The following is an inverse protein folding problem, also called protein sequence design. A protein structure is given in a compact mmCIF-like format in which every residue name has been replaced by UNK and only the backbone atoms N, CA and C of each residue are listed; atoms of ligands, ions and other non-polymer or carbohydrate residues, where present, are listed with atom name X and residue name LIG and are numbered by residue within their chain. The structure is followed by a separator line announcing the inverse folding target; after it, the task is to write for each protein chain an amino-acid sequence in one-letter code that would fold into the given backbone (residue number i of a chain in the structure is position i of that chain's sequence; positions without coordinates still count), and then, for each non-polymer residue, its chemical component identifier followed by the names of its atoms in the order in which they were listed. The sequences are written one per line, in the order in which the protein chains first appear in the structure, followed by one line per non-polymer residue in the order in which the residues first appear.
data_IF_247138873591
#
_entry.id   IF_247138873591
#
_cell.length_a   1.000
_cell.length_b   1.000
_cell.length_c   1.000
_cell.angle_alpha   90.00
_cell.angle_beta   90.00
_cell.angle_gamma   90.00
#
_symmetry.space_group_name_H-M   'P 1'
#
loop_
_entity.id
_entity.type
_entity.pdbx_description
1 polymer ?
#
# COMPACT_ATOMS: atom_id res chain seq x y z
N UNK A 1 -0.88 22.20 11.02
CA UNK A 1 0.08 23.02 10.63
C UNK A 1 -0.25 24.32 10.10
N UNK A 2 0.59 25.37 10.18
CA UNK A 2 -0.08 26.33 9.27
C UNK A 2 0.23 26.20 8.12
N UNK A 3 -1.05 26.72 7.76
CA UNK A 3 -0.83 26.98 5.88
C UNK A 3 0.05 27.93 5.67
N UNK A 4 1.21 28.22 5.02
CA UNK A 4 2.24 29.20 4.58
C UNK A 4 1.03 29.86 3.58
N UNK A 5 0.70 30.74 4.47
CA UNK A 5 -0.20 32.29 4.19
C UNK A 5 0.50 33.01 2.94
N UNK A 6 1.69 33.41 3.24
CA UNK A 6 2.76 34.38 2.17
C UNK A 6 4.11 34.04 2.32
N UNK A 7 5.14 33.94 1.42
CA UNK A 7 6.54 34.12 1.26
C UNK A 7 6.63 35.40 0.31
N UNK A 8 7.70 35.96 1.59
CA UNK A 8 8.12 37.43 1.43
C UNK A 8 7.20 38.59 1.13
N UNK A 9 5.75 38.18 1.69
CA UNK A 9 4.76 39.32 1.38
C UNK A 9 3.77 39.17 0.15
N UNK A 10 4.20 38.01 -1.01
CA UNK A 10 3.45 37.26 -1.84
C UNK A 10 2.34 36.54 -1.09
N UNK A 11 0.75 36.57 -1.14
CA UNK A 11 -0.05 35.66 -1.20
C UNK A 11 0.31 34.42 -1.40
N UNK A 12 0.22 33.31 -0.71
CA UNK A 12 0.29 31.64 -1.51
C UNK A 12 -0.47 31.18 -2.74
N UNK A 13 -1.70 32.21 -2.84
CA UNK A 13 -2.62 32.27 -4.01
C UNK A 13 -1.90 32.87 -5.59
N UNK A 14 -0.94 33.89 -5.11
CA UNK A 14 -0.14 34.32 -6.40
C UNK A 14 0.95 33.94 -6.91
N UNK A 15 1.85 32.97 -5.86
CA UNK A 15 3.06 32.30 -6.28
C UNK A 15 2.95 31.40 -7.44
N UNK A 16 3.38 31.93 -8.62
CA UNK A 16 3.35 31.01 -9.55
C UNK A 16 4.68 29.64 -9.82
N UNK A 17 5.76 30.40 -9.33
CA UNK A 17 6.77 29.79 -9.09
C UNK A 17 7.44 30.42 -7.50
N UNK A 18 8.65 29.15 -7.71
CA UNK A 18 9.41 29.79 -6.08
C UNK A 18 10.72 29.36 -6.71
N UNK A 19 12.21 30.36 -6.87
CA UNK A 19 13.08 30.01 -7.13
C UNK A 19 13.54 28.82 -8.57
N UNK A 20 12.31 29.49 -9.38
CA UNK A 20 12.41 28.98 -10.75
C UNK A 20 11.65 27.75 -11.06
N UNK A 21 10.98 26.68 -9.61
CA UNK A 21 10.41 25.85 -9.74
C UNK A 21 8.81 26.35 -10.12
N UNK A 22 8.30 25.83 -10.86
CA UNK A 22 6.86 26.14 -10.84
C UNK A 22 5.99 26.07 -9.67
N UNK A 23 4.39 26.25 -9.36
CA UNK A 23 3.66 26.44 -8.32
C UNK A 23 3.86 24.75 -8.19
N UNK A 24 3.01 24.24 -9.67
CA UNK A 24 3.02 22.57 -9.66
C UNK A 24 4.14 21.73 -8.98
N UNK A 25 5.10 21.83 -9.20
CA UNK A 25 6.33 21.59 -8.86
C UNK A 25 6.90 21.85 -7.82
N UNK A 26 6.56 22.64 -6.91
CA UNK A 26 6.70 23.05 -5.27
C UNK A 26 6.43 21.61 -4.54
N UNK A 27 7.10 20.79 -3.97
CA UNK A 27 7.03 20.33 -3.05
C UNK A 27 7.57 21.19 -1.84
N UNK A 28 6.14 20.73 -0.75
CA UNK A 28 6.69 21.77 0.52
C UNK A 28 7.87 21.29 1.14
N UNK A 29 8.62 22.15 1.89
CA UNK A 29 10.11 21.81 2.30
C UNK A 29 9.63 20.88 3.37
N UNK A 30 8.80 20.30 4.05
CA UNK A 30 8.88 19.06 4.92
C UNK A 30 8.34 18.28 4.93
N UNK A 31 8.18 17.78 3.26
CA UNK A 31 7.49 15.95 2.51
C UNK A 31 5.93 16.62 1.92
N UNK A 32 5.26 17.46 2.56
CA UNK A 32 3.84 17.88 2.27
C UNK A 32 4.12 18.28 1.12
N UNK A 33 3.33 17.39 0.15
CA UNK A 33 2.99 17.53 -1.08
C UNK A 33 2.09 18.58 -1.50
N UNK A 34 2.72 20.15 -2.21
CA UNK A 34 1.09 20.17 -2.58
C UNK A 34 -0.03 19.86 -3.30
N UNK A 35 -1.23 19.42 -3.25
CA UNK A 35 -1.85 18.28 -4.20
C UNK A 35 -1.96 18.97 -5.44
N UNK A 36 -1.13 18.51 -6.28
CA UNK A 36 -1.70 18.86 -7.92
C UNK A 36 -2.92 19.17 -7.97
N UNK A 37 -3.56 20.49 -8.70
CA UNK A 37 -5.04 20.33 -8.65
C UNK A 37 -5.58 19.44 -9.85
N UNK A 38 -5.83 18.03 -9.45
CA UNK A 38 -5.77 17.15 -9.99
C UNK A 38 -7.29 16.35 -9.12
N UNK A 39 -8.11 15.95 -9.40
CA UNK A 39 -9.19 15.90 -8.20
C UNK A 39 -8.61 14.41 -7.97
N UNK A 40 -7.90 14.61 -6.64
CA UNK A 40 -7.79 13.59 -6.08
C UNK A 40 -8.64 12.49 -6.13
N UNK A 41 -8.12 10.58 -6.56
CA UNK A 41 -8.76 9.33 -6.74
C UNK A 41 -8.89 8.51 -5.87
N UNK A 42 -9.62 7.28 -5.27
CA UNK A 42 -9.23 6.94 -5.25
C UNK A 42 -10.00 4.62 -6.07
N UNK A 43 -9.21 4.07 -6.05
CA UNK A 43 -9.13 3.30 -6.45
C UNK A 43 -8.77 1.94 -6.13
N UNK A 44 -10.44 1.32 -6.01
CA UNK A 44 -10.39 -0.75 -5.70
C UNK A 44 -10.07 -1.15 -6.66
N UNK A 45 -10.03 -2.66 -6.16
CA UNK A 45 -9.94 -3.59 -7.13
C UNK A 45 -9.66 -5.20 -6.27
N UNK A 46 -10.74 -6.19 -7.12
CA UNK A 46 -10.81 -7.15 -6.44
C UNK A 46 -11.29 -8.48 -7.35
N UNK A 47 -11.64 -9.10 -7.10
CA UNK A 47 -12.31 -10.31 -7.80
C UNK A 47 -12.85 -10.63 -9.04
N UNK A 48 -12.95 -10.84 -10.21
CA UNK A 48 -13.31 -11.39 -11.41
C UNK A 48 -12.96 -9.91 -12.45
N UNK A 49 -12.20 -9.46 -12.16
CA UNK A 49 -11.74 -7.66 -12.45
C UNK A 49 -12.88 -6.84 -12.34
N UNK A 50 -13.16 -6.93 -11.27
CA UNK A 50 -13.68 -5.88 -9.91
C UNK A 50 -12.96 -4.40 -10.36
N UNK A 51 -13.56 -3.43 -10.51
CA UNK A 51 -12.96 -1.99 -9.83
C UNK A 51 -13.76 -1.28 -9.53
N UNK A 52 -13.41 -0.17 -8.61
CA UNK A 52 -14.68 1.18 -7.88
C UNK A 52 -13.58 1.83 -7.75
N UNK A 53 -14.02 3.18 -8.18
CA UNK A 53 -13.39 4.48 -7.90
C UNK A 53 -14.18 5.73 -7.13
N UNK A 54 -13.35 6.30 -6.24
CA UNK A 54 -14.53 7.27 -5.61
C UNK A 54 -13.44 8.61 -5.51
N UNK A 55 -13.99 9.99 -5.80
CA UNK A 55 -13.44 11.34 -5.46
C UNK A 55 -12.95 11.58 -3.99
N UNK A 56 -11.53 11.86 -3.96
CA UNK A 56 -11.14 11.91 -2.32
C UNK A 56 -12.34 12.84 -1.88
N UNK A 57 -12.68 14.19 -2.23
CA UNK A 57 -13.69 14.73 -1.64
C UNK A 57 -15.15 14.04 -1.30
N UNK A 58 -15.43 12.90 -2.14
CA UNK A 58 -16.81 12.33 -1.77
C UNK A 58 -16.24 10.94 -1.99
N UNK A 59 -15.64 10.15 -0.72
CA UNK A 59 -15.63 8.70 -0.36
C UNK A 59 -16.96 7.89 0.12
N UNK A 60 -18.15 8.43 -0.05
CA UNK A 60 -19.09 8.12 0.14
C UNK A 60 -19.88 7.81 -0.82
N UNK A 61 -19.42 8.44 -2.11
CA UNK A 61 -19.92 7.83 -3.68
C UNK A 61 -18.80 6.87 -4.28
N UNK A 62 -19.24 5.60 -4.53
CA UNK A 62 -18.17 4.59 -5.20
C UNK A 62 -18.34 4.04 -5.95
N UNK A 63 -18.23 4.38 -7.56
CA UNK A 63 -19.16 4.42 -8.91
C UNK A 63 -17.93 2.68 -8.64
N UNK A 64 -18.82 1.62 -9.48
CA UNK A 64 -18.01 0.25 -9.65
C UNK A 64 -18.50 -0.41 -10.82
N UNK A 65 -17.46 -1.11 -11.50
CA UNK A 65 -17.64 -1.28 -12.76
C UNK A 65 -17.00 -2.96 -12.72
N UNK A 66 -17.00 -3.90 -13.65
CA UNK A 66 -16.39 -5.01 -13.81
C UNK A 66 -15.68 -4.80 -15.37
N UNK A 67 -14.39 -4.71 -15.08
CA UNK A 67 -13.64 -4.08 -16.67
C UNK A 67 -13.36 -5.77 -17.02
N UNK A 68 -13.86 -5.79 -18.87
CA UNK A 68 -14.15 -6.99 -19.71
C UNK A 68 -12.49 -6.74 -20.08
N UNK A 69 -11.79 -5.88 -19.83
CA UNK A 69 -9.79 -5.94 -19.90
C UNK A 69 -9.28 -6.10 -19.04
N UNK A 70 -9.93 -6.27 -17.70
CA UNK A 70 -9.71 -6.93 -16.34
C UNK A 70 -9.55 -8.57 -16.39
N UNK A 71 -10.54 -8.58 -17.58
CA UNK A 71 -10.79 -10.46 -17.66
C UNK A 71 -11.08 -11.10 -16.18
N UNK A 72 -11.46 -12.18 -15.71
CA UNK A 72 -12.24 -12.67 -14.63
C UNK A 72 -10.78 -13.40 -14.02
N UNK A 73 -9.96 -12.12 -13.75
CA UNK A 73 -9.12 -12.28 -12.69
C UNK A 73 -8.94 -11.63 -11.75
N UNK A 74 -8.04 -12.42 -10.34
CA UNK A 74 -8.61 -11.72 -8.92
C UNK A 74 -6.91 -10.72 -9.05
N UNK A 75 -7.35 -9.30 -8.70
CA UNK A 75 -6.45 -8.64 -8.66
C UNK A 75 -5.97 -8.20 -7.31
N UNK A 76 -4.82 -8.49 -6.95
CA UNK A 76 -4.44 -8.54 -5.60
C UNK A 76 -3.80 -7.67 -4.89
N UNK A 77 -3.24 -6.32 -5.95
CA UNK A 77 -2.81 -5.48 -5.65
C UNK A 77 -3.23 -4.47 -6.29
N UNK A 78 -3.15 -3.10 -6.38
CA UNK A 78 -3.05 -1.61 -7.10
C UNK A 78 -1.92 -0.75 -6.87
N UNK A 79 -1.48 -0.18 -7.70
CA UNK A 79 -0.57 1.14 -7.06
C UNK A 79 -1.04 2.40 -8.03
N UNK A 80 -0.51 3.73 -7.82
CA UNK A 80 -0.92 4.53 -8.44
C UNK A 80 0.88 5.32 -8.20
N UNK A 81 0.87 5.52 -9.73
CA UNK A 81 2.27 6.22 -9.61
C UNK A 81 2.57 7.24 -11.54
N UNK A 82 3.43 7.07 -12.40
CA UNK A 82 3.61 8.05 -13.40
C UNK A 82 4.13 7.39 -14.49
N UNK A 83 3.96 7.50 -15.64
CA UNK A 83 4.49 6.78 -16.64
C UNK A 83 5.87 7.68 -17.15
N UNK A 84 6.90 7.57 -18.13
CA UNK A 84 8.15 7.89 -18.36
C UNK A 84 7.81 9.70 -18.71
N UNK A 85 6.69 10.18 -19.20
CA UNK A 85 6.69 11.39 -19.26
C UNK A 85 5.75 12.25 -18.00
N UNK A 86 5.57 11.11 -16.87
CA UNK A 86 5.67 11.96 -16.05
C UNK A 86 3.88 12.04 -15.89
N UNK A 87 2.87 11.25 -16.40
CA UNK A 87 1.51 11.73 -16.69
C UNK A 87 1.09 10.36 -15.46
N UNK A 88 -0.21 10.37 -14.69
CA UNK A 88 -1.06 9.90 -13.96
C UNK A 88 -0.64 8.37 -14.67
N UNK A 89 -0.82 7.09 -13.92
CA UNK A 89 -0.79 5.74 -14.49
C UNK A 89 -1.07 5.24 -13.31
N UNK A 90 -2.29 3.79 -13.49
CA UNK A 90 -2.27 3.62 -12.68
C UNK A 90 -1.86 1.99 -12.78
N UNK A 91 -1.51 1.14 -11.94
CA UNK A 91 -0.80 -0.03 -12.26
C UNK A 91 -1.84 -1.42 -10.97
N UNK A 92 -2.39 -2.35 -11.92
CA UNK A 92 -2.78 -3.76 -11.14
C UNK A 92 -2.26 -4.59 -11.56
N UNK A 93 -2.00 -5.84 -10.68
CA UNK A 93 -1.36 -6.87 -10.89
C UNK A 93 -2.23 -8.28 -10.51
N UNK A 94 -2.27 -9.63 -10.99
CA UNK A 94 -3.34 -10.09 -10.49
C UNK A 94 -2.45 -11.63 -9.80
N UNK A 95 -3.35 -12.28 -9.07
CA UNK A 95 -3.08 -13.58 -8.66
C UNK A 95 -3.48 -14.64 -9.21
N UNK A 96 -3.97 -14.88 -9.92
CA UNK A 96 -4.60 -16.00 -10.73
C UNK A 96 -3.51 -16.86 -12.10
N UNK A 97 -3.16 -17.74 -12.24
CA UNK A 97 -2.61 -18.34 -13.76
C UNK A 97 -2.49 -17.52 -14.45
N UNK A 98 -3.58 -16.79 -15.00
CA UNK A 98 -3.41 -15.56 -16.32
C UNK A 98 -2.32 -15.22 -16.13
N UNK A 99 -1.69 -14.37 -15.16
CA UNK A 99 -0.91 -13.63 -15.22
C UNK A 99 -0.52 -12.45 -15.34
N UNK A 100 -1.80 -11.61 -15.25
CA UNK A 100 -1.97 -10.27 -15.48
C UNK A 100 -1.71 -8.99 -15.24
N UNK A 101 -0.87 -7.95 -15.71
CA UNK A 101 -0.64 -6.55 -15.25
C UNK A 101 -1.44 -6.12 -16.23
N UNK A 102 -2.22 -5.40 -15.58
CA UNK A 102 -2.99 -4.40 -16.15
C UNK A 102 -2.95 -2.59 -15.89
N UNK A 103 -2.65 -1.72 -17.12
CA UNK A 103 -2.57 -0.05 -16.49
C UNK A 103 -3.89 0.70 -17.14
N UNK A 104 -3.77 1.54 -16.80
CA UNK A 104 -4.70 2.56 -17.19
C UNK A 104 -4.32 4.28 -16.57
N UNK A 105 -4.14 5.23 -17.36
CA UNK A 105 -3.81 6.73 -17.23
C UNK A 105 -5.30 7.12 -16.41
N UNK A 106 -6.10 6.63 -16.72
CA UNK A 106 -7.98 6.86 -16.24
C UNK A 106 -8.63 5.53 -15.62
N UNK A 107 -9.04 5.10 -14.29
CA UNK A 107 -9.79 3.97 -13.64
C UNK A 107 -11.11 4.82 -13.80
N UNK A 108 -11.45 5.70 -13.98
CA UNK A 108 -12.66 6.41 -14.19
C UNK A 108 -13.54 6.15 -15.83
N UNK A 109 -12.50 5.64 -16.40
CA UNK A 109 -12.68 5.82 -17.93
C UNK A 109 -13.97 4.50 -18.31
N UNK A 110 -13.78 3.41 -17.53
CA UNK A 110 -14.79 2.39 -17.98
C UNK A 110 -14.29 1.12 -18.12
N UNK A 111 -14.71 0.29 -18.43
CA UNK A 111 -14.66 -1.30 -18.84
C UNK A 111 -13.39 -1.36 -20.00
N UNK A 112 -13.10 -0.61 -20.70
CA UNK A 112 -12.38 -0.49 -21.54
C UNK A 112 -11.33 0.29 -21.25
N UNK A 113 -10.82 0.61 -20.49
CA UNK A 113 -9.70 1.70 -19.90
C UNK A 113 -8.50 1.12 -19.75
N UNK A 114 -8.69 -0.06 -19.51
CA UNK A 114 -7.02 -1.29 -18.97
C UNK A 114 -6.31 -1.37 -19.68
N UNK A 115 -5.11 -1.67 -20.24
CA UNK A 115 -4.12 -1.83 -20.82
C UNK A 115 -3.65 -3.00 -20.61
N UNK A 116 -3.31 -4.75 -21.35
CA UNK A 116 -2.74 -5.12 -20.67
C UNK A 116 -1.19 -5.12 -21.01
N UNK A 117 -0.31 -5.73 -19.83
CA UNK A 117 1.35 -6.05 -19.90
C UNK A 117 1.54 -6.77 -20.32
N UNK A 118 2.26 -7.39 -21.09
CA UNK A 118 3.14 -8.45 -21.05
C UNK A 118 4.37 -8.19 -20.42
N UNK A 119 4.03 -9.41 -18.90
CA UNK A 119 5.51 -9.73 -18.44
C UNK A 119 5.73 -10.63 -18.89
N UNK A 120 6.83 -11.48 -19.18
CA UNK A 120 7.89 -12.49 -19.33
C UNK A 120 7.78 -13.19 -18.04
N UNK A 121 6.74 -14.39 -18.36
CA UNK A 121 6.83 -15.68 -17.36
C UNK A 121 6.27 -14.61 -16.27
N UNK A 122 5.22 -14.10 -15.93
CA UNK A 122 5.11 -14.13 -14.55
C UNK A 122 4.11 -15.46 -13.99
N UNK A 123 4.45 -15.50 -12.39
CA UNK A 123 3.80 -15.89 -11.64
C UNK A 123 2.98 -15.21 -11.42
N UNK A 124 1.92 -15.57 -10.24
CA UNK A 124 1.38 -14.94 -9.12
C UNK A 124 2.15 -13.80 -8.45
N UNK A 125 1.31 -12.65 -9.23
CA UNK A 125 2.07 -11.85 -8.24
C UNK A 125 1.54 -11.10 -6.57
N UNK A 126 1.66 -10.32 -5.65
CA UNK A 126 0.95 -10.09 -4.32
C UNK A 126 1.69 -8.32 -4.25
N UNK A 127 2.40 -7.90 -4.99
CA UNK A 127 2.43 -6.47 -4.29
C UNK A 127 2.50 -5.93 -5.79
N UNK A 128 2.32 -4.41 -5.56
CA UNK A 128 2.84 -3.65 -7.13
C UNK A 128 3.06 -2.26 -6.68
N UNK A 129 4.38 -1.39 -6.52
CA UNK A 129 4.43 -0.01 -6.26
C UNK A 129 5.30 1.01 -6.95
N UNK A 130 5.21 1.75 -6.84
CA UNK A 130 5.73 3.31 -7.69
C UNK A 130 6.52 3.78 -6.79
N UNK A 131 7.73 4.61 -7.55
CA UNK A 131 8.67 4.66 -6.15
C UNK A 131 9.83 5.17 -7.14
N UNK A 132 10.52 6.38 -7.28
CA UNK A 132 11.50 7.43 -7.92
C UNK A 132 11.47 7.07 -9.16
N UNK A 133 10.34 6.76 -10.31
CA UNK A 133 10.31 6.45 -11.33
C UNK A 133 10.38 5.62 -11.85
N UNK A 134 10.36 4.56 -10.88
CA UNK A 134 10.44 2.60 -10.96
C UNK A 134 9.24 2.36 -10.59
N UNK A 135 8.64 1.40 -11.52
CA UNK A 135 7.71 0.11 -11.52
C UNK A 135 7.91 -1.30 -10.72
N UNK A 136 7.72 -0.98 -9.36
CA UNK A 136 8.09 -2.59 -9.06
C UNK A 136 7.47 -3.45 -9.13
N UNK A 137 7.17 -4.99 -9.20
CA UNK A 137 6.37 -5.80 -8.61
C UNK A 137 6.84 -6.97 -8.08
N UNK A 138 6.18 -7.85 -6.94
CA UNK A 138 6.47 -8.99 -6.63
C UNK A 138 5.68 -10.14 -6.67
N UNK A 139 6.24 -11.28 -6.59
CA UNK A 139 5.13 -12.56 -6.09
C UNK A 139 5.81 -13.94 -5.86
N UNK A 140 5.67 -14.82 -6.74
CA UNK A 140 5.56 -16.36 -6.47
C UNK A 140 6.89 -16.73 -6.71
N UNK A 141 7.61 -17.44 -6.35
CA UNK A 141 8.67 -18.67 -6.57
C UNK A 141 10.23 -17.40 -6.50
N UNK A 142 10.16 -16.23 -5.59
CA UNK A 142 10.71 -15.28 -5.59
C UNK A 142 10.71 -14.41 -6.50
N UNK A 143 10.38 -14.21 -7.47
CA UNK A 143 9.83 -13.55 -8.32
C UNK A 143 10.03 -11.61 -8.17
N UNK A 144 10.66 -10.95 -8.80
CA UNK A 144 10.50 -9.78 -8.90
C UNK A 144 10.93 -8.71 -10.22
N UNK A 145 9.82 -8.23 -10.39
CA UNK A 145 9.80 -7.66 -11.67
C UNK A 145 9.88 -6.01 -11.92
N UNK A 146 10.47 -5.54 -12.51
CA UNK A 146 11.13 -3.84 -12.34
C UNK A 146 10.79 -3.05 -13.68
N UNK A 147 10.02 -2.48 -13.93
CA UNK A 147 10.09 -1.53 -14.44
C UNK A 147 10.45 -0.30 -14.86
N UNK A 148 11.17 0.75 -15.61
CA UNK A 148 11.54 1.59 -15.68
C UNK A 148 11.60 2.77 -16.91
N UNK A 149 10.22 2.71 -17.33
CA UNK A 149 9.92 3.17 -18.64
C UNK A 149 8.07 2.90 -18.55
N UNK A 150 7.89 3.56 -17.34
CA UNK A 150 6.25 3.65 -17.15
C UNK A 150 5.33 2.16 -17.32
N UNK A 151 6.10 1.81 -16.63
CA UNK A 151 5.04 0.13 -16.73
C UNK A 151 4.69 -0.43 -17.85
N UNK A 152 5.56 0.07 -18.93
CA UNK A 152 5.46 0.11 -20.62
C UNK A 152 5.86 -2.08 -20.95
N UNK A 153 7.05 -1.88 -20.26
CA UNK A 153 8.19 -2.98 -20.18
C UNK A 153 8.46 -3.58 -18.67
N UNK A 154 8.75 -4.84 -18.91
CA UNK A 154 9.02 -5.58 -17.23
C UNK A 154 9.78 -6.25 -17.50
N UNK A 155 11.14 -6.32 -16.71
CA UNK A 155 12.33 -7.19 -16.22
C UNK A 155 12.12 -8.21 -15.34
N UNK A 156 12.70 -9.21 -15.28
CA UNK A 156 13.07 -9.89 -14.04
C UNK A 156 13.96 -9.37 -13.50
N UNK A 157 14.17 -9.17 -11.91
CA UNK A 157 15.29 -9.16 -11.30
C UNK A 157 15.85 -10.57 -10.27
N UNK A 158 16.78 -10.46 -11.16
CA UNK A 158 18.00 -11.34 -10.59
C UNK A 158 18.53 -11.06 -9.08
N UNK A 159 18.12 -12.40 -8.29
CA UNK A 159 18.65 -11.91 -6.85
C UNK A 159 19.89 -13.08 -6.73
N UNK A 160 20.67 -13.30 -7.93
CA UNK A 160 21.73 -14.23 -7.57
C UNK A 160 22.73 -14.14 -6.70
N UNK A 161 22.71 -12.85 -6.64
CA UNK A 161 23.81 -12.77 -5.31
C UNK A 161 23.70 -13.14 -3.93
N UNK A 162 22.55 -13.32 -3.77
CA UNK A 162 21.91 -13.60 -2.19
C UNK A 162 21.64 -15.54 -2.45
N UNK A 163 22.51 -15.69 -1.87
CA UNK A 163 22.89 -17.69 -2.10
C UNK A 163 21.56 -18.17 -0.90
N UNK A 164 20.74 -17.63 -0.42
CA UNK A 164 19.48 -18.10 0.34
C UNK A 164 17.97 -17.87 -0.56
N UNK A 165 18.08 -16.98 -1.60
CA UNK A 165 16.98 -17.10 -2.12
C UNK A 165 16.83 -18.42 -3.30
N UNK A 166 16.12 -19.24 -2.39
CA UNK A 166 15.76 -20.59 -2.97
C UNK A 166 14.11 -20.22 -3.95
N UNK A 167 14.12 -20.73 -5.04
CA UNK A 167 12.97 -21.10 -5.79
C UNK A 167 12.18 -21.95 -4.92
N UNK A 168 10.98 -20.98 -5.14
CA UNK A 168 9.39 -21.43 -4.06
C UNK A 168 9.74 -20.95 -3.29
N UNK A 169 10.52 -19.91 -2.66
CA UNK A 169 9.73 -19.14 -1.46
C UNK A 169 9.06 -17.64 -2.05
N UNK A 170 8.09 -17.03 -1.59
CA UNK A 170 7.07 -15.93 -2.70
C UNK A 170 7.61 -15.05 -1.55
N UNK A 171 8.07 -13.84 -2.58
CA UNK A 171 8.53 -12.47 -2.29
C UNK A 171 6.73 -11.44 -2.03
N UNK A 172 6.27 -11.49 -0.92
CA UNK A 172 4.65 -10.75 -0.66
C UNK A 172 4.41 -9.89 -0.31
N UNK A 173 5.48 -9.05 0.02
CA UNK A 173 5.60 -7.31 0.76
C UNK A 173 6.57 -6.57 -0.24
N UNK A 174 6.46 -5.27 -0.06
CA UNK A 174 7.15 -4.61 -1.29
C UNK A 174 6.75 -3.29 -0.58
N UNK A 175 8.05 -2.29 -0.20
CA UNK A 175 7.69 -1.08 0.29
C UNK A 175 8.96 -0.19 -0.39
N UNK A 176 9.12 0.81 -0.42
CA UNK A 176 10.01 1.89 -0.68
C UNK A 176 10.00 3.68 -0.40
N UNK A 177 10.72 3.96 -0.30
CA UNK A 177 10.80 5.75 0.32
C UNK A 177 11.06 6.41 -0.60
N UNK A 178 10.40 6.03 -1.98
CA UNK A 178 10.34 7.34 -2.73
C UNK A 178 11.17 7.40 -3.45
N UNK A 179 12.51 7.61 -2.89
CA UNK A 179 13.93 8.22 -3.67
C UNK A 179 15.27 7.40 -3.92
N UNK A 180 14.49 5.77 -3.87
CA UNK A 180 15.19 4.95 -4.98
C UNK A 180 15.80 3.60 -3.75
N UNK A 181 15.42 3.97 -2.42
CA UNK A 181 15.62 2.73 -1.36
C UNK A 181 13.98 1.72 -1.61
N UNK A 182 14.17 0.27 -1.76
CA UNK A 182 13.34 -0.70 -1.61
C UNK A 182 13.53 -1.74 -0.62
N UNK A 183 12.63 -2.03 -0.05
CA UNK A 183 12.75 -3.79 0.95
C UNK A 183 11.60 -4.23 0.66
N UNK A 184 11.60 -5.61 0.41
CA UNK A 184 10.84 -6.55 0.14
C UNK A 184 11.18 -7.65 1.42
N UNK A 185 10.72 -8.57 1.01
CA UNK A 185 10.91 -10.28 1.81
C UNK A 185 10.96 -11.20 1.27
N UNK A 186 11.04 -12.22 1.58
CA UNK A 186 10.78 -13.32 1.60
C UNK A 186 10.61 -14.45 3.08
N UNK A 187 9.53 -14.46 3.62
CA UNK A 187 9.08 -15.03 4.49
C UNK A 187 9.71 -14.38 5.78
N UNK A 188 10.99 -15.14 5.85
CA UNK A 188 11.99 -14.57 7.52
C UNK A 188 13.16 -13.80 7.70
N UNK A 189 13.19 -13.23 6.03
CA UNK A 189 14.12 -12.07 6.01
C UNK A 189 13.67 -10.87 5.00
N UNK A 190 14.69 -9.68 5.27
CA UNK A 190 13.88 -8.73 4.59
C UNK A 190 15.12 -8.22 3.62
N UNK A 191 15.01 -8.03 2.21
CA UNK A 191 15.88 -7.61 1.67
C UNK A 191 15.65 -6.10 1.41
N UNK A 192 17.03 -5.51 0.95
CA UNK A 192 17.03 -3.74 0.76
C UNK A 192 17.38 -3.83 -0.68
N UNK A 193 17.27 -2.92 -1.38
CA UNK A 193 17.98 -2.53 -2.66
C UNK A 193 18.44 -0.51 -2.28
N UNK A 194 19.58 -0.20 -2.66
CA UNK A 194 19.44 1.09 -2.62
C UNK A 194 19.78 1.73 -4.47
N UNK A 195 19.36 1.36 -5.20
CA UNK A 195 20.09 1.34 -6.53
C UNK A 195 18.50 1.48 -7.37
N UNK A 196 17.61 1.71 -7.13
CA UNK A 196 16.11 2.19 -7.74
C UNK A 196 15.61 0.23 -8.01
N UNK A 197 15.78 -0.70 -7.10
CA UNK A 197 15.93 -2.13 -6.84
C UNK A 197 16.62 -2.93 -8.05
N UNK A 198 17.73 -2.33 -8.91
CA UNK A 198 18.60 -3.23 -9.53
C UNK A 198 19.45 -4.36 -8.96
N UNK A 199 19.43 -4.10 -7.56
CA UNK A 199 20.30 -4.97 -6.49
C UNK A 199 19.85 -4.50 -5.48
N UNK A 200 20.00 -6.72 -4.75
CA UNK A 200 19.40 -6.51 -3.84
C UNK A 200 20.41 -7.18 -2.69
N UNK A 201 20.23 -6.71 -1.24
CA UNK A 201 20.95 -7.47 -0.46
C UNK A 201 20.49 -7.85 0.59
N UNK A 202 20.47 -8.56 1.73
CA UNK A 202 19.74 -9.01 2.93
C UNK A 202 20.08 -7.94 3.97
N UNK A 203 18.81 -7.68 4.64
CA UNK A 203 18.84 -6.25 5.51
C UNK A 203 18.68 -7.07 7.08
N UNK A 204 17.94 -8.00 7.18
CA UNK A 204 17.86 -8.26 8.18
C UNK A 204 17.33 -10.00 7.82
N UNK A 205 17.55 -10.70 9.17
CA UNK A 205 16.82 -12.20 9.18
C UNK A 205 16.05 -12.67 10.53
N UNK A 206 15.20 -13.10 10.95
CA UNK A 206 14.15 -12.94 12.12
C UNK A 206 15.11 -14.09 12.80
N UNK A 207 16.00 -15.02 12.44
CA UNK A 207 16.68 -15.90 13.32
C UNK A 207 17.72 -14.60 14.11
N UNK A 208 18.02 -13.91 13.56
CA UNK A 208 18.97 -12.58 14.41
C UNK A 208 18.79 -11.70 15.04
N UNK A 209 19.33 -10.72 16.34
CA UNK A 209 18.16 -9.53 17.39
C UNK A 209 18.18 -8.93 16.07
N UNK A 210 17.11 -8.29 16.77
CA UNK A 210 16.04 -8.37 17.97
C UNK A 210 15.47 -9.84 18.21
N UNK A 211 14.83 -10.14 17.36
CA UNK A 211 14.00 -11.57 17.18
C UNK A 211 14.47 -12.54 18.13
N UNK A 212 15.79 -13.18 16.92
CA UNK A 212 16.65 -14.61 17.53
C UNK A 212 15.68 -15.58 17.37
N UNK A 213 14.74 -15.62 16.13
CA UNK A 213 13.87 -16.80 16.62
C UNK A 213 13.63 -16.65 14.64
N UNK A 214 13.81 -17.91 14.14
CA UNK A 214 13.35 -18.44 12.94
C UNK A 214 12.15 -18.21 12.70
N UNK A 215 11.29 -19.10 13.54
CA UNK A 215 9.82 -19.01 13.19
C UNK A 215 9.29 -17.67 13.12
N UNK A 216 9.32 -16.70 13.37
CA UNK A 216 9.16 -15.69 12.72
C UNK A 216 8.59 -15.49 11.24
N UNK A 217 7.61 -15.13 10.45
CA UNK A 217 7.49 -14.87 9.28
C UNK A 217 6.84 -13.32 9.38
N UNK A 218 7.54 -12.70 7.89
CA UNK A 218 7.55 -11.49 7.69
C UNK A 218 5.85 -11.63 7.30
N UNK A 219 5.30 -10.34 7.85
CA UNK A 219 3.46 -10.12 7.35
C UNK A 219 3.64 -8.68 6.93
N UNK A 220 4.41 -7.89 6.75
CA UNK A 220 4.15 -6.44 5.88
C UNK A 220 5.32 -5.53 6.59
N UNK A 221 6.04 -4.53 5.01
CA UNK A 221 7.01 -4.00 5.85
C UNK A 221 6.09 -2.38 5.18
N UNK A 222 6.89 -0.98 5.87
CA UNK A 222 6.49 0.09 5.59
C UNK A 222 7.48 0.92 5.68
N UNK A 223 7.87 2.02 5.34
CA UNK A 223 8.43 3.32 5.26
C UNK A 223 7.50 4.40 5.67
N UNK A 224 7.99 5.36 6.55
CA UNK A 224 7.72 6.33 7.24
C UNK A 224 8.70 7.20 7.72
N UNK A 225 7.93 8.40 7.89
CA UNK A 225 8.57 9.60 8.26
C UNK A 225 7.91 10.16 9.24
N UNK A 226 8.47 10.38 10.77
CA UNK A 226 7.61 11.03 12.08
C UNK A 226 9.10 12.12 12.66
N UNK A 227 8.02 12.37 13.38
CA UNK A 227 9.11 14.47 13.47
C UNK A 227 10.65 14.35 12.95
N UNK A 228 10.45 14.06 11.53
CA UNK A 228 11.80 14.20 10.37
C UNK A 228 12.90 13.04 10.84
N UNK A 229 12.35 12.40 11.42
CA UNK A 229 13.20 10.62 11.34
C UNK A 229 12.30 9.76 10.46
N UNK A 230 13.19 9.16 9.59
CA UNK A 230 12.69 8.26 8.73
C UNK A 230 12.84 6.86 9.11
N UNK A 231 11.74 6.05 8.91
CA UNK A 231 12.45 4.49 9.67
C UNK A 231 11.84 3.64 8.79
N UNK A 232 11.99 2.31 8.75
CA UNK A 232 11.35 1.41 7.98
C UNK A 232 10.76 0.02 9.28
N UNK A 233 9.70 0.19 8.89
CA UNK A 233 8.73 -1.04 9.79
C UNK A 233 8.45 -2.36 9.27
N UNK A 234 9.04 -3.45 10.01
CA UNK A 234 8.43 -4.67 9.72
C UNK A 234 7.89 -5.11 10.76
N UNK A 235 6.16 -5.77 10.50
CA UNK A 235 5.15 -6.76 11.51
C UNK A 235 5.96 -7.56 10.68
N UNK A 236 6.05 -8.68 11.83
CA UNK A 236 6.34 -10.27 12.20
C UNK A 236 5.60 -11.26 12.72
N UNK A 237 5.18 -12.26 12.51
CA UNK A 237 4.29 -13.68 13.28
C UNK A 237 4.85 -14.79 13.13
N UNK A 238 4.47 -15.08 14.64
CA UNK A 238 4.98 -16.72 14.72
C UNK A 238 3.63 -17.23 15.58
N UNK A 239 3.17 -18.11 15.38
CA UNK A 239 2.43 -19.40 16.46
C UNK A 239 2.05 -18.52 17.67
N UNK A 240 1.13 -17.85 17.84
CA UNK A 240 0.72 -17.33 19.40
C UNK A 240 1.91 -15.97 19.76
N UNK A 241 2.07 -15.55 18.80
CA UNK A 241 3.04 -14.55 19.15
C UNK A 241 3.38 -13.26 17.65
N UNK A 242 3.47 -11.90 18.46
CA UNK A 242 3.34 -11.15 16.94
C UNK A 242 4.64 -10.19 17.07
N UNK A 243 5.35 -9.43 16.96
CA UNK A 243 6.06 -8.54 16.83
C UNK A 243 6.02 -7.79 15.90
N UNK A 244 6.41 -6.64 16.07
CA UNK A 244 6.82 -5.36 15.04
C UNK A 244 8.16 -5.11 15.40
N UNK A 245 9.02 -4.76 14.27
CA UNK A 245 10.61 -4.11 14.48
C UNK A 245 10.54 -2.83 13.61
N UNK A 246 11.17 -1.95 14.00
CA UNK A 246 11.84 -0.80 13.39
C UNK A 246 13.12 -0.51 13.51
N UNK A 247 13.75 0.15 11.95
CA UNK A 247 15.08 0.49 11.97
C UNK A 247 15.08 1.65 11.78
N UNK A 248 15.83 2.70 11.51
CA UNK A 248 16.18 4.03 11.09
C UNK A 248 16.68 3.83 9.38
N UNK A 249 16.36 4.37 8.89
CA UNK A 249 16.41 4.10 7.34
C UNK A 249 17.65 4.90 6.93
N UNK A 250 18.91 5.40 7.64
CA UNK A 250 19.54 5.70 7.57
C UNK A 250 20.93 4.37 8.19
N UNK A 251 20.42 3.69 8.92
CA UNK A 251 20.74 2.22 9.71
C UNK A 251 19.92 1.10 9.49
N UNK A 252 20.16 -0.02 8.66
CA UNK A 252 19.41 -1.10 8.26
C UNK A 252 20.12 -2.12 8.98
N UNK A 253 21.13 -2.03 9.92
CA UNK A 253 21.83 -3.32 10.96
C UNK A 253 20.94 -3.00 12.28
N UNK A 254 20.52 -2.07 12.56
CA UNK A 254 19.94 -1.82 13.84
C UNK A 254 18.67 -2.04 14.15
N UNK A 255 18.30 -3.27 14.03
CA UNK A 255 16.53 -3.10 14.28
C UNK A 255 16.32 -3.20 15.51
N UNK A 256 15.25 -2.72 16.09
CA UNK A 256 14.61 -2.63 17.79
C UNK A 256 12.97 -3.40 17.54
N UNK A 257 13.02 -3.89 18.36
CA UNK A 257 11.61 -4.28 18.76
C UNK A 257 10.85 -2.95 19.16
N UNK A 258 9.69 -2.96 18.68
CA UNK A 258 8.27 -1.94 19.03
C UNK A 258 8.19 -2.05 19.93
N UNK A 259 7.57 -1.13 21.08
CA UNK A 259 6.24 -0.80 22.52
C UNK A 259 5.36 -1.26 21.89
N UNK A 260 4.42 -1.98 22.80
CA UNK A 260 3.13 -2.24 22.18
C UNK A 260 2.56 -2.19 23.93
N UNK A 261 1.73 -1.19 23.56
CA UNK A 261 0.75 -0.53 24.59
C UNK A 261 -0.84 -1.33 24.31
N UNK A 262 -1.80 -1.40 25.12
CA UNK A 262 -3.29 -1.44 25.54
C UNK A 262 -3.79 -2.98 25.24
N UNK A 263 -2.41 -3.61 25.30
CA UNK A 263 -2.93 -5.43 25.09
C UNK A 263 -2.48 -6.32 24.58
N UNK A 264 -2.32 -7.61 24.77
CA UNK A 264 -1.75 -8.72 24.24
C UNK A 264 -2.04 -8.31 22.64
N UNK A 265 -1.42 -7.77 21.52
CA UNK A 265 -1.21 -8.41 20.18
C UNK A 265 -0.96 -10.05 20.00
N UNK A 266 0.13 -10.19 21.08
CA UNK A 266 0.80 -11.25 21.58
C UNK A 266 -0.64 -12.62 21.31
N UNK A 267 -1.31 -12.27 22.05
CA UNK A 267 -2.58 -13.67 21.86
C UNK A 267 -3.39 -13.69 21.07
N UNK A 268 -3.81 -12.70 19.94
CA UNK A 268 -4.43 -12.92 18.88
C UNK A 268 -3.94 -13.94 17.72
N UNK A 269 -4.24 -14.92 17.39
CA UNK A 269 -4.04 -15.43 16.14
C UNK A 269 -4.12 -14.77 14.83
N UNK A 270 -3.11 -13.86 14.29
CA UNK A 270 -3.45 -13.13 13.14
C UNK A 270 -3.19 -14.65 11.96
N UNK A 271 -4.15 -15.36 11.80
CA UNK A 271 -4.28 -16.37 10.91
C UNK A 271 -4.31 -16.53 9.61
N UNK A 272 -4.50 -15.06 8.94
CA UNK A 272 -4.52 -14.95 7.51
C UNK A 272 -3.23 -14.70 6.97
N UNK A 273 -3.04 -16.16 5.59
CA UNK A 273 -1.67 -15.77 5.13
C UNK A 273 -1.40 -14.54 4.10
N UNK A 274 -2.51 -13.84 3.76
CA UNK A 274 -2.62 -12.47 3.10
C UNK A 274 -2.26 -11.14 3.79
N UNK A 275 -1.27 -11.00 3.30
CA UNK A 275 -0.64 -9.98 4.21
C UNK A 275 0.13 -8.31 3.12
N UNK A 276 -0.99 -7.92 3.23
CA UNK A 276 -1.38 -6.56 2.36
C UNK A 276 -1.84 -5.50 3.37
N UNK A 277 -1.56 -5.78 4.77
CA UNK A 277 -2.62 -4.70 6.20
C UNK A 277 -1.62 -4.09 6.57
N UNK A 278 -0.32 -3.12 6.11
CA UNK A 278 0.20 -2.20 6.61
C UNK A 278 0.54 -1.29 5.71
N UNK A 279 0.42 -0.23 5.89
CA UNK A 279 0.67 0.89 5.33
C UNK A 279 1.05 2.38 6.38
N UNK A 280 1.55 3.20 5.99
CA UNK A 280 2.57 4.50 6.39
C UNK A 280 2.04 5.51 5.55
N UNK A 281 1.85 6.81 6.64
CA UNK A 281 1.34 8.08 6.07
C UNK A 281 1.35 9.00 7.42
N UNK A 282 2.25 10.89 6.64
CA UNK A 282 1.56 11.73 7.89
C UNK A 282 2.72 11.26 9.23
N UNK A 283 3.38 10.47 9.35
CA UNK A 283 4.04 10.03 10.46
C UNK A 283 3.11 8.54 11.11
N UNK A 284 2.10 8.52 10.55
CA UNK A 284 1.25 7.06 11.49
C UNK A 284 1.50 6.20 10.49
N UNK A 285 1.31 5.06 11.23
CA UNK A 285 1.54 3.38 10.54
C UNK A 285 0.38 2.81 11.55
N UNK A 286 -0.29 1.97 10.25
CA UNK A 286 -2.01 1.16 10.67
C UNK A 286 -1.35 -0.12 10.51
N UNK A 287 -1.57 -1.06 11.36
CA UNK A 287 -1.58 -2.36 10.28
C UNK A 287 -3.37 -3.07 10.79
N UNK A 288 -3.65 -4.19 10.02
CA UNK A 288 -4.86 -4.23 10.22
C UNK A 288 -4.87 -5.78 9.98
N UNK A 289 -5.70 -6.79 10.42
CA UNK A 289 -5.26 -8.14 9.99
C UNK A 289 -7.27 -8.68 10.97
N UNK A 290 -7.68 -8.99 9.99
CA UNK A 290 -9.05 -10.22 10.49
C UNK A 290 -9.48 -8.83 11.44
N UNK A 291 -9.72 -9.09 12.96
CA UNK A 291 -10.33 -8.33 14.10
C UNK A 291 -9.12 -7.48 14.90
N UNK A 292 -8.05 -7.46 14.54
CA UNK A 292 -6.90 -6.62 14.47
C UNK A 292 -6.63 -5.80 14.30
N UNK A 293 -6.68 -4.52 15.24
CA UNK A 293 -5.92 -3.29 14.38
C UNK A 293 -4.86 -2.74 15.42
N UNK A 294 -4.07 -2.25 14.91
CA UNK A 294 -2.67 -1.50 15.40
C UNK A 294 -2.22 0.07 15.08
N UNK A 295 -1.82 0.78 15.70
CA UNK A 295 -1.98 2.00 15.35
C UNK A 295 -0.37 2.68 15.81
N UNK A 296 0.31 3.14 15.30
CA UNK A 296 1.55 3.91 15.68
C UNK A 296 1.60 5.69 15.20
N UNK A 297 1.88 6.52 15.98
CA UNK A 297 1.32 7.81 15.80
C UNK A 297 3.14 8.66 15.67
N UNK A 298 3.85 7.69 15.76
CA UNK A 298 5.58 7.85 15.66
C UNK A 298 6.39 7.69 15.24
N UNK A 299 5.79 6.71 14.11
CA UNK A 299 6.98 6.59 12.97
C UNK A 299 7.17 5.00 13.14
N UNK A 300 5.90 4.02 14.11
CA UNK A 300 6.69 2.73 14.38
C UNK A 300 7.17 2.43 15.72
N UNK A 301 7.54 2.97 16.11
CA UNK A 301 7.99 2.67 17.58
C UNK A 301 7.24 2.34 18.84
N UNK A 302 5.90 3.01 19.16
CA UNK A 302 4.77 2.86 20.35
C UNK A 302 3.77 2.58 19.48
N UNK A 303 2.87 1.44 19.86
CA UNK A 303 1.96 1.01 19.52
C UNK A 303 0.84 0.80 20.18
N UNK A 304 -0.72 1.42 19.61
CA UNK A 304 -1.40 0.62 20.58
C UNK A 304 -2.32 -0.33 19.78
N UNK A 305 -2.74 -1.05 20.42
CA UNK A 305 -3.69 -2.15 19.69
C UNK A 305 -5.12 -2.25 20.40
N UNK A 306 -6.02 -1.97 19.07
CA UNK A 306 -7.64 -2.42 19.56
C UNK A 306 -8.16 -3.69 19.01
N UNK A 307 -9.64 -3.67 19.92
CA UNK A 307 -9.99 -4.84 19.15
C UNK A 307 -11.76 -4.65 18.94
N UNK A 308 -12.06 -5.18 17.87
CA UNK A 308 -12.93 -5.15 16.90
C UNK A 308 -14.53 -4.26 17.60
N UNK A 309 -14.36 -5.11 18.74
CA UNK A 309 -15.58 -5.04 19.11
C UNK A 309 -16.36 -4.24 20.20
N UNK A 310 -15.04 -3.14 20.34
CA UNK A 310 -15.72 -2.27 21.23
C UNK A 310 -15.23 -0.57 21.03
N UNK A 311 -14.81 -0.13 19.70
CA UNK A 311 -14.16 0.65 19.50
C UNK A 311 -14.30 1.34 17.78
N UNK A 312 -15.37 0.91 17.46
CA UNK A 312 -15.72 1.53 15.83
C UNK A 312 -14.64 1.61 15.04
N UNK A 313 -13.98 0.12 14.78
CA UNK A 313 -12.90 -0.59 14.48
C UNK A 313 -13.19 -0.62 12.79
N UNK A 314 -12.36 -0.31 11.86
CA UNK A 314 -12.52 -1.29 10.39
C UNK A 314 -13.31 -2.90 10.97
N UNK A 315 -14.14 -3.25 10.39
CA UNK A 315 -14.96 -4.67 10.64
C UNK A 315 -13.79 -6.17 10.40
N UNK A 316 -13.91 -7.18 10.37
CA UNK A 316 -12.86 -8.25 10.56
C UNK A 316 -12.77 -8.35 8.88
N UNK A 317 -11.76 -8.72 8.62
CA UNK A 317 -11.60 -9.56 7.03
C UNK A 317 -11.49 -8.54 6.23
N UNK A 318 -10.05 -7.50 6.54
CA UNK A 318 -9.48 -6.76 6.33
C UNK A 318 -8.86 -7.06 5.25
N UNK A 319 -8.96 -6.83 3.93
CA UNK A 319 -8.18 -7.27 2.89
C UNK A 319 -7.23 -6.47 2.15
N UNK A 320 -6.99 -4.92 2.36
CA UNK A 320 -6.48 -3.93 1.70
C UNK A 320 -5.96 -2.70 2.60
N UNK A 321 -5.24 -1.78 2.93
CA UNK A 321 -5.06 -1.07 3.14
C UNK A 321 -4.60 0.06 2.84
N UNK A 322 -4.86 1.35 2.56
CA UNK A 322 -3.95 2.52 1.81
C UNK A 322 -4.25 3.81 2.75
N UNK A 323 -3.74 4.78 2.32
CA UNK A 323 -3.96 6.36 3.31
C UNK A 323 -3.30 7.16 2.19
N UNK A 324 -3.74 8.59 1.84
CA UNK A 324 -3.79 9.95 1.07
C UNK A 324 -2.00 10.46 1.88
N UNK A 325 -1.73 9.89 3.07
CA UNK A 325 -0.58 10.99 3.77
C UNK A 325 -1.01 11.85 4.48
N UNK A 326 -2.59 12.23 4.40
CA UNK A 326 -2.87 13.88 4.99
C UNK A 326 -3.94 13.03 6.03
N UNK A 327 -3.82 11.80 6.38
CA UNK A 327 -4.93 11.25 7.45
C UNK A 327 -6.52 10.91 7.06
N UNK A 328 -6.76 11.05 5.75
CA UNK A 328 -7.26 9.68 5.39
C UNK A 328 -6.97 8.46 4.83
N UNK A 329 -7.53 7.50 5.71
CA UNK A 329 -7.21 6.07 5.86
C UNK A 329 -8.72 5.41 4.91
N UNK A 330 -8.03 4.25 3.91
CA UNK A 330 -9.17 3.67 3.55
C UNK A 330 -8.56 1.82 3.61
N UNK A 331 -9.63 0.89 4.21
CA UNK A 331 -9.68 -0.63 4.56
C UNK A 331 -10.51 -1.00 3.62
N UNK A 332 -10.43 -2.03 2.53
CA UNK A 332 -11.53 -3.12 1.65
C UNK A 332 -11.86 -4.35 2.52
N UNK A 333 -12.21 -4.71 2.35
CA UNK A 333 -12.95 -6.37 2.94
C UNK A 333 -13.20 -7.08 2.42
N UNK A 334 -13.28 -8.87 2.79
CA UNK A 334 -13.77 -9.89 2.37
C UNK A 334 -14.81 -9.23 1.77
N UNK A 335 -16.01 -9.00 2.05
CA UNK A 335 -17.43 -8.91 1.44
C UNK A 335 -17.41 -7.77 0.69
N UNK A 336 -16.73 -6.93 0.13
CA UNK A 336 -17.19 -5.94 -0.89
C UNK A 336 -17.11 -4.70 0.12
N UNK A 337 -16.70 -4.85 1.76
CA UNK A 337 -16.81 -3.52 2.30
C UNK A 337 -15.51 -2.44 2.01
N UNK A 338 -15.97 -1.41 2.56
CA UNK A 338 -15.30 0.02 2.18
C UNK A 338 -15.31 0.63 4.13
N UNK A 339 -14.36 0.62 4.83
CA UNK A 339 -14.46 0.96 5.68
C UNK A 339 -13.44 2.56 5.70
N UNK A 340 -13.58 3.40 6.24
CA UNK A 340 -12.70 4.80 5.76
C UNK A 340 -13.07 5.99 7.16
N UNK A 341 -11.31 6.08 7.55
CA UNK A 341 -11.06 7.04 8.42
C UNK A 341 -10.54 8.61 7.56
N UNK A 342 -11.18 9.47 8.39
CA UNK A 342 -10.58 10.78 7.82
C UNK A 342 -10.20 11.38 8.74
N UNK A 343 -9.41 10.75 10.06
CA UNK A 343 -9.17 11.20 11.59
C UNK A 343 -7.98 11.19 12.13
N UNK A 344 -6.98 10.48 11.01
CA UNK A 344 -5.49 9.90 11.02
C UNK A 344 -5.74 8.68 11.72
N UNK A 345 -6.66 7.83 11.12
CA UNK A 345 -6.49 6.26 11.37
C UNK A 345 -7.27 6.30 12.94
N UNK A 346 -7.60 7.12 14.20
CA UNK A 346 -7.92 7.26 15.12
C UNK A 346 -9.00 6.34 15.57
N UNK A 347 -9.37 5.58 16.34
CA UNK A 347 -10.47 4.36 16.87
C UNK A 347 -11.73 5.24 16.80
N UNK A 348 -12.61 4.85 16.54
CA UNK A 348 -13.88 6.11 16.96
C UNK A 348 -14.54 6.76 15.80
N UNK A 349 -13.43 6.57 14.54
CA UNK A 349 -13.65 7.65 13.61
C UNK A 349 -13.87 6.56 12.04
N UNK A 350 -13.77 5.42 12.41
CA UNK A 350 -14.04 4.69 11.21
C UNK A 350 -15.26 4.40 10.47
N UNK A 351 -15.64 4.96 9.63
CA UNK A 351 -17.17 5.09 9.18
C UNK A 351 -17.55 3.87 7.85
N UNK A 352 -17.88 2.56 8.58
CA UNK A 352 -18.32 1.59 7.25
C UNK A 352 -19.15 2.57 5.84
N UNK A 353 -18.60 2.01 4.69
CA UNK A 353 -19.64 2.75 3.56
C UNK A 353 -20.68 1.59 2.70
N UNK A 354 -21.67 2.06 3.46
CA UNK A 354 -22.92 1.16 2.67
C UNK A 354 -23.63 1.30 1.61
N UNK A 355 -22.99 0.91 0.60
CA UNK A 355 -23.19 0.30 -0.52
C UNK A 355 -22.93 1.48 -1.87
N UNK A 356 -22.12 0.74 -2.93
CA UNK A 356 -22.68 1.58 -3.99
C UNK A 356 -23.77 1.24 -4.41
N UNK A 357 -24.39 1.94 -4.89
CA UNK A 357 -25.94 1.80 -5.23
C UNK A 357 -25.78 1.40 -6.72
N UNK A 358 -26.29 -0.01 -7.32
CA UNK A 358 -27.34 -0.34 -8.21
C UNK A 358 -29.06 -0.51 -7.59
N UNK A 359 -29.11 0.98 -7.08
CA UNK A 359 -30.88 0.50 -6.92
C UNK A 359 -31.11 -0.19 -5.78
N UNK A 360 -30.77 -1.29 -5.02
CA UNK A 360 -31.22 -2.25 -4.17
C UNK A 360 -30.66 -1.77 -2.39
N UNK A 361 -31.54 -2.72 -1.34
CA UNK A 361 -31.24 -2.39 -0.37
C UNK A 361 -29.79 -3.03 0.35
N UNK A 362 -28.49 -3.30 -0.10
CA UNK A 362 -27.55 -3.85 0.04
C UNK A 362 -26.16 -2.76 0.47
N UNK A 363 -25.72 -3.15 1.37
CA UNK A 363 -24.90 -2.31 2.28
C UNK A 363 -23.23 -3.03 1.50
N UNK A 364 -23.15 -3.56 0.25
CA UNK A 364 -22.06 -4.17 -0.40
C UNK A 364 -21.38 -3.20 -1.29
N UNK A 365 -20.61 -3.10 -1.91
CA UNK A 365 -19.79 -2.77 -3.20
C UNK A 365 -20.59 -3.60 -4.16
N UNK A 366 -21.62 -3.29 -4.68
CA UNK A 366 -21.94 -4.28 -6.02
C UNK A 366 -21.02 -3.98 -6.83
N UNK A 367 -20.67 -4.31 -8.02
CA UNK A 367 -20.25 -4.39 -9.27
C UNK A 367 -21.40 -4.83 -10.49
N UNK A 368 -21.81 -4.54 -11.27
CA UNK A 368 -22.80 -4.82 -12.02
C UNK A 368 -22.53 -5.61 -13.50
N UNK A 369 -22.74 -7.13 -13.06
CA UNK A 369 -22.17 -7.88 -13.46
C UNK A 369 -23.34 -9.22 -13.35
N UNK A 370 -24.07 -9.56 -13.99
CA UNK A 370 -24.78 -10.77 -14.28
C UNK A 370 -25.05 -11.57 -12.83
N UNK A 371 -25.72 -10.79 -11.56
CA UNK A 371 -25.79 -11.92 -10.36
C UNK A 371 -25.06 -12.17 -9.38
N UNK A 372 -23.41 -11.93 -9.86
CA UNK A 372 -22.63 -12.19 -8.69
C UNK A 372 -21.97 -10.99 -8.15
N UNK A 373 -22.07 -11.72 -6.44
CA UNK A 373 -21.99 -10.70 -5.60
C UNK A 373 -19.97 -10.06 -5.78
N UNK A 374 -19.87 -9.34 -5.93
CA UNK A 374 -18.48 -9.01 -5.65
C UNK A 374 -17.92 -9.59 -3.87
N UNK A 375 -17.93 -10.68 -3.79
CA UNK A 375 -17.25 -11.20 -2.80
C UNK A 375 -16.03 -10.56 -2.19
N UNK A 376 -15.17 -10.14 -2.95
CA UNK A 376 -13.81 -9.92 -2.16
C UNK A 376 -13.08 -8.73 -2.86
N UNK A 377 -13.31 -7.51 -1.82
CA UNK A 377 -12.16 -6.66 -2.46
C UNK A 377 -10.74 -6.76 -2.15
N UNK A 378 -9.47 -6.75 -2.54
CA UNK A 378 -8.19 -7.16 -2.57
C UNK A 378 -7.20 -5.72 -2.03
N UNK A 379 -7.68 -5.06 -3.40
CA UNK A 379 -6.43 -3.72 -2.80
C UNK A 379 -7.16 -2.74 -3.05
N UNK A 380 -6.79 -1.57 -2.09
CA UNK A 380 -6.99 -0.04 -2.28
C UNK A 380 -5.68 0.57 -2.77
N UNK A 381 -5.62 2.17 -3.64
CA UNK A 381 -4.39 3.11 -3.81
C UNK A 381 -5.50 4.00 -4.01
N UNK A 382 -4.77 5.00 -3.36
CA UNK A 382 -4.88 6.43 -3.65
C UNK A 382 -4.19 7.62 -4.18
N UNK A 383 -4.55 8.30 -5.09
CA UNK A 383 -3.62 8.80 -6.52
C UNK A 383 -2.99 10.03 -5.78
N UNK A 384 -2.14 10.11 -4.80
CA UNK A 384 -1.13 10.64 -3.91
C UNK A 384 -0.25 10.20 -4.14
N UNK A 385 0.89 11.28 -4.08
CA UNK A 385 1.97 10.54 -4.09
C UNK A 385 2.10 10.73 -2.37
N UNK A 386 2.65 9.51 -1.98
CA UNK A 386 3.15 10.03 -0.23
C UNK A 386 4.43 10.57 -0.35
N UNK A 387 4.53 11.83 0.15
CA UNK A 387 5.34 12.19 0.21
C UNK A 387 6.47 11.30 1.40
N UNK A 388 7.70 11.43 1.08
CA UNK A 388 8.64 10.65 1.80
C UNK A 388 9.91 11.34 2.36
#
# INVERSE_FOLDING_TARGET
MADIEAINGVAAADIEAFNGVAKADIQGSNGCGIPASGASLWCLVGADGGVATAAHSDLNDWTGYVSADMGSSDYNAIAYGKDNSGNPLWVSVSSNGNRETRYTSDPTAGIDAWTDVNMDNPGQMYAVLWGNNVWMAVGADGNIWRSTDGAANWSTVTMSNIGWFTSGVDVRHLASDGAGTWMCDNHDQVFKSTDDGATWAEAYDTANAPLSDDAYRIRGIAYTVSGGTARWVVFTRKTGNSRIIYAPASDTTSWTVATLGGGDMLAKNLTSTLSRHIAAGGGTVIMCQSDNFCRSTDGGQDWTAYTSNTDDLPRSDARGLATDGNGTWVVVHDSGRVSINASDGAPGNWVEQTGVQDGGSNTNLRFPSGGNNVENLDAVAANVYLPV
#
